data_IF_136607955748
#
_entry.id   IF_136607955748
#
_cell.length_a   1.000
_cell.length_b   1.000
_cell.length_c   1.000
_cell.angle_alpha   90.00
_cell.angle_beta   90.00
_cell.angle_gamma   90.00
#
_symmetry.space_group_name_H-M   'P 1'
#
loop_
_entity.id
_entity.type
_entity.pdbx_description
1 polymer ?
#
# COMPACT_ATOMS: atom_id res chain seq x y z
N UNK A 1 2.91 13.79 -8.83
CA UNK A 1 2.43 12.87 -10.55
C UNK A 1 3.35 11.37 -10.03
N UNK A 2 3.64 11.04 -9.14
CA UNK A 2 4.92 9.77 -9.04
C UNK A 2 4.33 8.72 -8.41
N UNK A 3 2.82 8.73 -8.12
CA UNK A 3 2.52 7.79 -7.36
C UNK A 3 2.29 5.88 -8.17
N UNK A 4 1.70 6.50 -9.33
CA UNK A 4 1.92 5.27 -10.34
C UNK A 4 3.27 5.34 -11.15
N UNK A 5 4.07 6.10 -11.74
CA UNK A 5 5.20 5.91 -12.27
C UNK A 5 6.10 4.86 -11.14
N UNK A 6 6.72 5.16 -10.22
CA UNK A 6 7.61 4.37 -9.59
C UNK A 6 7.55 2.89 -9.12
N UNK A 7 5.84 2.97 -9.17
CA UNK A 7 5.65 0.96 -8.85
C UNK A 7 5.91 0.72 -10.19
N UNK A 8 5.27 1.44 -11.00
CA UNK A 8 5.55 0.55 -12.63
C UNK A 8 7.03 0.63 -12.69
N UNK A 9 7.45 1.10 -12.61
CA UNK A 9 9.18 0.97 -12.77
C UNK A 9 9.62 0.01 -12.10
N UNK A 10 9.56 -0.42 -10.78
CA UNK A 10 10.28 -1.48 -10.10
C UNK A 10 9.07 -2.58 -10.53
N UNK A 11 8.07 -2.53 -10.96
CA UNK A 11 7.38 -3.90 -11.65
C UNK A 11 7.99 -4.03 -12.93
N UNK A 12 8.35 -3.13 -13.80
CA UNK A 12 9.15 -3.25 -14.96
C UNK A 12 10.41 -3.75 -14.57
N UNK A 13 11.08 -3.01 -13.69
CA UNK A 13 12.48 -3.89 -13.65
C UNK A 13 12.04 -5.63 -13.29
N UNK A 14 11.40 -5.56 -12.01
CA UNK A 14 11.16 -6.85 -11.89
C UNK A 14 10.63 -8.07 -12.69
N UNK A 15 10.14 -7.12 -13.57
CA UNK A 15 9.72 -8.43 -14.88
C UNK A 15 10.67 -8.68 -16.07
N UNK A 16 11.36 -7.75 -16.04
CA UNK A 16 13.00 -7.98 -17.13
C UNK A 16 13.81 -9.05 -15.95
N UNK A 17 13.84 -8.82 -15.16
CA UNK A 17 14.96 -9.55 -14.43
C UNK A 17 14.41 -11.48 -13.76
N UNK A 18 13.06 -10.76 -14.19
CA UNK A 18 12.38 -12.52 -13.65
C UNK A 18 11.71 -13.44 -15.00
N UNK A 19 11.73 -12.79 -15.92
CA UNK A 19 11.21 -13.06 -16.66
C UNK A 19 9.67 -13.15 -17.39
N UNK A 20 8.95 -12.89 -16.32
CA UNK A 20 7.23 -13.02 -15.79
C UNK A 20 7.08 -11.45 -16.85
N UNK A 21 5.65 -11.73 -17.63
CA UNK A 21 5.04 -10.71 -17.83
C UNK A 21 4.71 -9.75 -16.93
N UNK A 22 4.86 -8.09 -17.24
CA UNK A 22 4.02 -6.81 -16.59
C UNK A 22 2.86 -7.73 -16.00
N UNK A 23 1.82 -8.08 -16.60
CA UNK A 23 0.55 -8.60 -15.94
C UNK A 23 0.75 -9.66 -14.58
N UNK A 24 1.72 -10.45 -15.29
CA UNK A 24 1.79 -11.28 -13.82
C UNK A 24 2.74 -10.48 -12.43
N UNK A 25 3.27 -9.81 -12.74
CA UNK A 25 4.34 -9.39 -11.52
C UNK A 25 2.97 -8.31 -11.09
N UNK A 26 2.11 -7.29 -11.40
CA UNK A 26 1.41 -6.53 -11.08
C UNK A 26 0.31 -7.69 -10.66
N UNK A 27 -0.34 -8.60 -11.05
CA UNK A 27 -0.93 -9.81 -10.38
C UNK A 27 -0.79 -9.64 -8.79
N UNK A 28 0.96 -10.26 -8.64
CA UNK A 28 1.37 -10.52 -7.71
C UNK A 28 1.01 -9.14 -6.56
N UNK A 29 1.52 -8.41 -7.22
CA UNK A 29 1.80 -7.09 -6.16
C UNK A 29 0.21 -6.56 -5.96
N UNK A 30 -0.82 -7.45 -6.68
CA UNK A 30 -1.90 -6.62 -6.47
C UNK A 30 -2.65 -6.92 -4.79
N UNK A 31 -2.67 -8.14 -3.74
CA UNK A 31 -2.85 -8.83 -3.11
C UNK A 31 -1.94 -7.47 -1.78
N UNK A 32 -0.89 -7.30 -1.81
CA UNK A 32 -0.04 -6.30 -0.81
C UNK A 32 -0.74 -5.08 -1.00
N UNK A 33 -1.27 -4.67 -2.46
CA UNK A 33 -1.95 -3.42 -2.68
C UNK A 33 -3.05 -3.49 -1.87
N UNK A 34 -4.16 -4.60 -1.90
CA UNK A 34 -5.16 -4.54 -1.26
C UNK A 34 -5.27 -4.52 0.45
N UNK A 35 -4.21 -5.01 0.98
CA UNK A 35 -3.69 -5.26 2.37
C UNK A 35 -3.78 -3.49 2.63
N UNK A 36 -2.88 -2.70 1.96
CA UNK A 36 -2.35 -1.35 2.11
C UNK A 36 -3.81 -0.38 1.81
N UNK A 37 -4.76 -0.91 1.43
CA UNK A 37 -6.12 -0.27 1.00
C UNK A 37 -6.60 -0.29 2.23
N UNK A 38 -6.70 -1.85 2.72
CA UNK A 38 -7.74 -2.11 4.19
C UNK A 38 -7.46 -1.39 4.77
N UNK A 39 -6.05 -1.26 5.24
CA UNK A 39 -5.28 -0.39 6.35
C UNK A 39 -5.86 0.92 6.51
N UNK A 40 -5.47 1.76 4.95
CA UNK A 40 -5.99 3.06 5.13
C UNK A 40 -7.50 3.54 5.79
N UNK A 41 -7.86 2.56 4.65
CA UNK A 41 -9.54 2.76 4.91
C UNK A 41 -9.71 2.10 6.71
N UNK A 42 -9.06 1.65 7.10
CA UNK A 42 -9.07 1.09 8.68
C UNK A 42 -9.21 2.05 9.52
N UNK A 43 -7.64 2.61 9.14
CA UNK A 43 -7.23 3.81 9.93
C UNK A 43 -8.27 5.27 9.20
N UNK A 44 -8.57 5.69 8.70
CA UNK A 44 -9.61 6.80 8.14
C UNK A 44 -11.00 6.90 8.52
N UNK A 45 -11.37 6.01 8.87
CA UNK A 45 -12.50 5.25 9.25
C UNK A 45 -13.08 5.00 10.63
N UNK A 46 -11.76 4.18 11.11
CA UNK A 46 -11.84 3.93 12.81
C UNK A 46 -11.15 5.07 13.80
N UNK A 47 -11.38 5.90 14.15
CA UNK A 47 -10.74 7.37 14.54
C UNK A 47 -9.98 6.54 15.97
N UNK A 48 -10.47 5.60 16.61
CA UNK A 48 -9.70 4.89 17.69
C UNK A 48 -8.15 4.83 17.38
N UNK A 49 -8.47 3.90 16.26
CA UNK A 49 -6.71 2.98 15.59
C UNK A 49 -5.68 4.74 16.09
N UNK A 50 -6.18 5.64 15.24
CA UNK A 50 -5.74 7.39 15.16
C UNK A 50 -5.79 8.26 16.43
N UNK A 51 -6.61 7.90 17.13
CA UNK A 51 -7.19 8.44 18.57
C UNK A 51 -5.97 7.62 19.59
N UNK A 52 -5.88 6.52 19.65
CA UNK A 52 -5.78 5.69 20.86
C UNK A 52 -4.39 6.40 21.53
N UNK A 53 -2.90 7.21 19.78
CA UNK A 53 -1.80 7.23 20.67
C UNK A 53 -2.29 9.31 21.25
N UNK A 54 -3.26 9.77 20.38
CA UNK A 54 -3.68 11.30 20.90
C UNK A 54 -4.24 11.12 22.29
N UNK A 55 -5.03 10.51 22.32
CA UNK A 55 -6.03 10.13 23.95
C UNK A 55 -4.60 9.60 25.02
N UNK A 56 -3.81 8.94 24.78
CA UNK A 56 -2.84 8.37 25.72
C UNK A 56 -2.08 9.39 25.91
N UNK A 57 -1.55 10.25 25.24
CA UNK A 57 -0.66 11.40 25.57
C UNK A 57 -1.49 12.93 25.66
N UNK A 58 -2.19 13.27 25.18
CA UNK A 58 -3.20 14.81 25.68
C UNK A 58 -4.20 14.61 26.77
N UNK A 59 -4.77 13.10 27.13
CA UNK A 59 -5.54 13.14 28.33
C UNK A 59 -6.89 13.97 27.59
N UNK A 60 -8.01 13.45 28.37
CA UNK A 60 -9.18 13.69 28.00
C UNK A 60 -9.40 15.30 27.68
#
# INVERSE_FOLDING_TARGET
>A
GMVTPPVGLNLFVTSGVTGMSLVQVTRAALPWLMVLLTFLVMVTYIPWISLALPNAIFGP
#
